data_IF_923867134602
#
_entry.id   IF_923867134602
#
_cell.length_a   1.000
_cell.length_b   1.000
_cell.length_c   1.000
_cell.angle_alpha   90.00
_cell.angle_beta   90.00
_cell.angle_gamma   90.00
#
_symmetry.space_group_name_H-M   'P 1'
#
loop_
_entity.id
_entity.type
_entity.pdbx_description
1 polymer ?
#
# COMPACT_ATOMS: atom_id res chain seq x y z
N UNK A 1 36.60 33.79 48.30
CA UNK A 1 34.82 32.90 47.18
C UNK A 1 35.27 32.14 46.41
N UNK A 2 36.43 31.94 45.86
CA UNK A 2 36.46 30.56 44.72
C UNK A 2 36.77 29.52 44.86
N UNK A 3 37.21 29.06 46.39
CA UNK A 3 37.20 27.64 46.60
C UNK A 3 35.93 26.67 46.53
N UNK A 4 35.08 27.41 46.77
CA UNK A 4 33.40 26.34 47.00
C UNK A 4 32.73 26.05 45.64
N UNK A 5 33.26 26.69 44.38
CA UNK A 5 32.87 26.85 43.00
C UNK A 5 33.79 25.41 42.73
N UNK A 6 35.14 25.28 42.92
CA UNK A 6 35.67 24.11 42.53
C UNK A 6 35.02 22.39 43.14
N UNK A 7 34.68 22.65 44.53
CA UNK A 7 34.43 21.14 44.95
C UNK A 7 33.10 20.80 44.41
N UNK A 8 32.27 21.82 43.70
CA UNK A 8 30.94 21.12 42.97
C UNK A 8 31.02 20.52 41.62
N UNK A 9 32.05 21.28 41.27
CA UNK A 9 32.70 20.55 39.84
C UNK A 9 33.19 18.88 39.73
N UNK A 10 33.81 18.67 40.81
CA UNK A 10 34.49 17.27 41.19
C UNK A 10 33.24 16.22 41.37
N UNK A 11 32.09 16.62 42.44
CA UNK A 11 31.08 15.64 42.30
C UNK A 11 30.50 15.35 41.75
N UNK A 12 30.57 16.20 40.29
CA UNK A 12 28.91 15.67 39.42
C UNK A 12 29.60 15.01 38.17
N UNK A 13 30.74 14.62 37.67
CA UNK A 13 31.09 14.23 36.34
C UNK A 13 31.17 12.39 36.74
N UNK A 14 30.02 11.96 36.62
CA UNK A 14 29.70 10.79 36.93
C UNK A 14 29.12 10.16 35.84
N UNK A 15 30.46 10.16 34.77
CA UNK A 15 30.31 9.62 33.72
C UNK A 15 29.49 7.90 33.23
N UNK A 16 28.61 7.95 32.33
CA UNK A 16 28.32 6.75 31.64
C UNK A 16 29.31 5.92 31.47
N UNK A 17 29.36 4.51 32.17
CA UNK A 17 30.33 3.49 31.96
C UNK A 17 29.98 3.18 30.56
N UNK A 18 31.25 2.26 30.36
CA UNK A 18 31.05 1.64 28.82
C UNK A 18 29.98 0.32 29.07
N UNK A 19 30.61 -0.40 30.34
CA UNK A 19 29.35 -1.45 30.73
C UNK A 19 28.15 -1.41 30.65
N UNK A 20 27.63 0.03 30.90
CA UNK A 20 26.13 0.57 30.72
C UNK A 20 25.93 0.45 29.49
N UNK A 21 26.60 1.08 28.66
CA UNK A 21 26.29 1.13 27.24
C UNK A 21 26.47 0.03 26.56
N UNK A 22 26.99 -0.84 26.91
CA UNK A 22 27.15 -2.19 26.21
C UNK A 22 25.72 -3.32 26.50
N UNK A 23 25.55 -3.00 27.79
CA UNK A 23 24.48 -4.02 27.86
C UNK A 23 23.20 -3.55 27.39
N UNK A 24 22.31 -2.61 27.33
CA UNK A 24 21.95 -1.41 26.31
C UNK A 24 21.54 -1.64 25.11
N UNK A 25 23.08 -2.00 24.10
CA UNK A 25 22.99 -2.60 23.12
C UNK A 25 22.95 -3.84 23.09
N UNK A 26 23.35 -4.34 23.77
CA UNK A 26 22.83 -5.85 23.23
C UNK A 26 21.01 -6.22 23.92
N UNK A 27 20.59 -5.63 25.21
CA UNK A 27 19.01 -5.74 24.97
C UNK A 27 18.13 -4.48 23.57
N UNK A 28 18.66 -4.17 23.10
CA UNK A 28 17.84 -3.20 21.98
C UNK A 28 18.24 -4.18 21.13
N UNK A 29 19.46 -4.96 20.70
CA UNK A 29 19.57 -5.99 19.85
C UNK A 29 18.90 -6.92 19.45
N UNK A 30 18.13 -7.63 20.94
CA UNK A 30 17.73 -8.75 21.40
C UNK A 30 16.33 -8.18 20.44
N UNK A 31 15.70 -6.88 21.20
CA UNK A 31 14.48 -6.84 20.88
C UNK A 31 14.09 -6.07 19.24
N UNK A 32 15.19 -5.48 18.63
CA UNK A 32 15.21 -5.31 17.19
C UNK A 32 15.32 -6.35 16.52
N UNK A 33 16.26 -7.40 16.93
CA UNK A 33 15.81 -8.99 16.07
C UNK A 33 14.41 -9.04 16.06
N UNK A 34 14.04 -9.54 16.63
CA UNK A 34 12.12 -9.52 17.05
C UNK A 34 11.15 -8.82 16.17
N UNK A 35 11.90 -7.27 16.87
CA UNK A 35 10.67 -6.33 16.33
C UNK A 35 10.81 -6.13 14.37
N UNK A 36 11.84 -6.37 13.78
CA UNK A 36 11.80 -5.92 12.51
C UNK A 36 11.33 -7.07 12.20
N UNK A 37 11.51 -8.26 11.51
CA UNK A 37 10.72 -9.11 10.60
C UNK A 37 9.23 -8.91 10.78
N UNK A 38 8.82 -8.41 12.15
CA UNK A 38 7.62 -8.18 12.99
C UNK A 38 6.70 -7.05 12.08
N UNK A 39 7.41 -6.17 11.87
CA UNK A 39 6.86 -4.95 11.50
C UNK A 39 7.38 -4.94 9.92
N UNK A 40 8.26 -5.59 9.81
CA UNK A 40 8.18 -5.58 7.58
C UNK A 40 6.69 -6.19 7.53
N UNK A 41 6.39 -7.82 8.21
CA UNK A 41 5.12 -8.36 7.80
C UNK A 41 3.89 -7.64 8.10
N UNK A 42 3.75 -6.44 8.89
CA UNK A 42 2.61 -6.41 9.28
C UNK A 42 2.57 -5.21 8.12
N UNK A 43 3.89 -4.46 7.96
CA UNK A 43 3.66 -3.35 6.76
C UNK A 43 3.08 -3.93 5.38
N UNK A 44 4.00 -4.87 5.38
CA UNK A 44 3.36 -6.27 3.85
C UNK A 44 1.83 -6.21 4.17
N UNK A 45 1.18 -6.76 5.13
CA UNK A 45 -0.12 -6.48 5.66
C UNK A 45 -1.35 -5.55 5.22
N UNK A 46 -0.55 -4.77 5.97
CA UNK A 46 -1.42 -3.21 5.42
C UNK A 46 -1.52 -2.77 4.51
N UNK A 47 -0.57 -2.96 3.20
CA UNK A 47 -0.17 -2.53 1.69
C UNK A 47 -1.39 -3.51 1.27
N UNK A 48 -1.08 -5.05 1.83
CA UNK A 48 -2.43 -6.03 0.83
C UNK A 48 -3.74 -5.11 1.37
N UNK A 49 -4.04 -4.71 2.70
CA UNK A 49 -5.43 -4.30 2.97
C UNK A 49 -5.62 -3.39 1.95
N UNK A 50 -4.22 -2.03 2.23
CA UNK A 50 -5.14 -0.64 1.61
C UNK A 50 -5.25 -0.91 0.23
N UNK A 51 -4.95 -2.20 -0.75
CA UNK A 51 -5.07 -2.41 -2.29
C UNK A 51 -6.21 -3.52 -1.91
N UNK A 52 -6.98 -3.73 -1.47
CA UNK A 52 -8.28 -4.58 -1.33
C UNK A 52 -9.27 -3.37 -0.87
N UNK A 53 -9.11 -2.25 -0.36
CA UNK A 53 -9.91 -1.07 -0.07
C UNK A 53 -10.07 -0.72 -1.36
N UNK A 54 -8.89 0.03 -1.75
CA UNK A 54 -8.76 0.97 -3.44
C UNK A 54 -9.45 -0.42 -4.56
N UNK A 55 -9.26 -1.43 -4.39
CA UNK A 55 -9.60 -2.66 -5.47
C UNK A 55 -11.01 -2.38 -5.12
N UNK A 56 -11.78 -2.92 -3.83
CA UNK A 56 -13.32 -2.90 -3.61
C UNK A 56 -13.96 -1.07 -4.04
N UNK A 57 -13.51 -0.18 -3.43
CA UNK A 57 -14.14 0.93 -4.31
C UNK A 57 -14.32 1.68 -5.51
N UNK A 58 -13.09 0.68 -6.39
CA UNK A 58 -13.04 1.27 -7.94
C UNK A 58 -13.70 0.22 -8.11
N UNK A 59 -13.72 -1.03 -7.79
CA UNK A 59 -15.18 -1.86 -7.94
C UNK A 59 -16.69 -1.82 -7.88
N UNK A 60 -16.79 -1.04 -6.92
CA UNK A 60 -18.29 -0.69 -6.82
C UNK A 60 -18.50 0.30 -7.92
N UNK A 61 -17.88 1.96 -8.26
CA UNK A 61 -17.98 2.24 -8.99
C UNK A 61 -18.18 1.97 -10.20
N UNK A 62 -17.54 0.82 -11.07
CA UNK A 62 -17.43 -0.01 -12.03
C UNK A 62 -19.02 -0.18 -12.20
N UNK A 63 -19.24 -1.11 -10.91
CA UNK A 63 -20.35 -1.91 -11.13
C UNK A 63 -21.70 -1.10 -11.16
N UNK A 64 -22.03 0.34 -10.56
CA UNK A 64 -22.66 1.11 -10.62
C UNK A 64 -22.41 1.62 -12.26
N UNK A 65 -21.85 1.68 -12.86
CA UNK A 65 -21.61 2.07 -13.98
C UNK A 65 -22.45 0.93 -15.07
N UNK A 66 -21.95 -0.51 -15.16
CA UNK A 66 -22.61 -1.36 -15.47
C UNK A 66 -24.45 -1.72 -15.31
N UNK A 67 -24.73 -0.96 -14.07
CA UNK A 67 -26.38 -0.80 -14.20
C UNK A 67 -27.05 0.28 -14.95
N UNK A 68 -26.30 1.14 -15.42
CA UNK A 68 -26.14 2.35 -16.12
C UNK A 68 -25.83 2.35 -17.96
N UNK A 69 -24.60 1.63 -18.11
CA UNK A 69 -24.30 1.72 -19.12
C UNK A 69 -23.21 0.30 -19.62
N UNK A 70 -23.39 0.10 -20.87
CA UNK A 70 -22.45 -1.50 -21.60
C UNK A 70 -21.49 -1.06 -21.80
N UNK A 71 -20.80 0.26 -21.89
CA UNK A 71 -19.34 0.63 -22.76
C UNK A 71 -18.10 -0.14 -22.10
N UNK A 72 -17.40 -0.29 -23.26
CA UNK A 72 -16.20 -0.63 -22.59
C UNK A 72 -15.23 0.18 -21.84
N UNK A 73 -14.68 -0.29 -21.08
CA UNK A 73 -13.53 0.37 -19.81
C UNK A 73 -12.00 0.42 -20.57
N UNK A 74 -11.57 1.54 -20.47
CA UNK A 74 -10.34 1.78 -20.55
C UNK A 74 -9.18 2.47 -19.15
N UNK A 75 -8.08 2.19 -18.64
CA UNK A 75 -7.49 2.71 -17.60
C UNK A 75 -6.70 3.78 -18.18
N UNK A 76 -7.17 4.90 -17.99
CA UNK A 76 -6.34 6.38 -19.19
C UNK A 76 -6.32 7.44 -17.56
N UNK A 77 -4.49 6.97 -17.66
CA UNK A 77 -4.08 7.51 -16.77
C UNK A 77 -3.68 6.79 -15.01
N UNK A 78 -2.30 6.62 -14.83
CA UNK A 78 -2.45 5.98 -13.27
C UNK A 78 -0.93 6.48 -12.34
N UNK A 79 -1.42 7.39 -12.03
CA UNK A 79 0.28 8.15 -11.45
C UNK A 79 0.87 7.12 -10.76
N UNK A 80 1.49 5.96 -10.80
CA UNK A 80 2.54 5.38 -10.02
C UNK A 80 3.58 5.92 -9.90
N UNK A 81 4.11 6.12 -8.22
CA UNK A 81 5.09 5.80 -7.52
C UNK A 81 5.14 7.66 -7.12
N UNK A 82 4.96 7.99 -5.87
CA UNK A 82 4.92 9.19 -4.82
C UNK A 82 3.55 9.51 -4.38
N UNK A 83 3.40 9.96 -3.28
CA UNK A 83 2.29 10.28 -2.20
C UNK A 83 0.96 10.75 -3.49
N UNK A 84 0.29 9.78 -3.47
CA UNK A 84 -1.01 10.18 -3.85
C UNK A 84 -1.41 9.97 -5.46
N UNK A 85 -0.81 8.51 -5.46
CA UNK A 85 -1.00 8.19 -6.90
C UNK A 85 -2.97 8.58 -7.01
N UNK A 86 -3.46 9.20 -8.56
CA UNK A 86 -4.70 9.23 -8.72
C UNK A 86 -4.50 8.12 -9.60
N UNK A 87 -6.54 7.52 -9.94
CA UNK A 87 -6.26 7.23 -11.00
C UNK A 87 -8.01 7.87 -11.76
N UNK A 88 -7.81 7.02 -13.50
CA UNK A 88 -9.19 7.43 -14.05
C UNK A 88 -9.38 6.39 -14.74
N UNK A 89 -10.84 5.83 -14.45
CA UNK A 89 -10.61 4.84 -15.54
C UNK A 89 -12.13 5.33 -16.38
N UNK A 90 -11.78 5.48 -17.65
CA UNK A 90 -13.04 5.73 -19.30
C UNK A 90 -13.58 5.27 -19.36
N UNK A 91 -14.60 5.12 -20.52
CA UNK A 91 -15.21 4.16 -21.44
C UNK A 91 -14.81 4.39 -22.89
N UNK A 92 -15.27 3.42 -23.13
CA UNK A 92 -14.61 3.83 -24.66
C UNK A 92 -15.03 4.94 -25.74
N UNK A 93 -15.92 5.63 -24.51
CA UNK A 93 -16.69 7.37 -25.23
C UNK A 93 -15.77 8.37 -24.60
N UNK A 94 -14.64 7.97 -24.38
CA UNK A 94 -13.85 8.52 -23.01
C UNK A 94 -14.24 9.36 -21.66
N UNK A 95 -15.56 9.11 -21.72
CA UNK A 95 -16.09 9.61 -20.51
C UNK A 95 -15.54 9.07 -19.22
N UNK A 96 -15.58 9.91 -18.01
CA UNK A 96 -14.66 9.13 -17.03
C UNK A 96 -16.10 8.39 -16.28
N UNK A 97 -15.65 7.22 -15.72
CA UNK A 97 -16.57 6.11 -15.00
C UNK A 97 -16.05 6.01 -13.24
N UNK A 98 -14.66 6.33 -13.27
CA UNK A 98 -14.03 5.84 -12.15
C UNK A 98 -12.76 6.69 -11.82
N UNK A 99 -12.67 7.44 -10.88
CA UNK A 99 -11.77 8.11 -9.98
C UNK A 99 -11.72 8.64 -8.92
N UNK A 100 -10.07 8.67 -8.51
CA UNK A 100 -9.69 8.82 -7.13
C UNK A 100 -8.34 8.76 -6.74
N UNK A 101 -8.36 8.91 -5.34
CA UNK A 101 -7.02 8.59 -5.14
C UNK A 101 -6.56 7.16 -4.70
N UNK A 102 -5.63 6.61 -4.40
CA UNK A 102 -5.07 5.56 -4.37
C UNK A 102 -4.33 5.58 -2.79
N UNK A 103 -4.58 4.89 -2.26
CA UNK A 103 -3.78 4.73 -1.26
C UNK A 103 -1.45 4.73 -1.48
N UNK A 104 -1.40 5.13 -0.65
CA UNK A 104 0.03 4.96 -0.86
C UNK A 104 0.88 3.99 -1.18
N UNK A 105 1.72 4.13 -2.54
CA UNK A 105 2.45 3.20 -3.61
C UNK A 105 1.22 2.52 -3.95
N UNK A 106 0.11 2.43 -3.98
CA UNK A 106 -0.76 1.61 -4.88
C UNK A 106 -0.49 2.28 -5.92
N UNK A 107 -0.96 0.86 -7.28
CA UNK A 107 -1.23 1.19 -8.52
C UNK A 107 -2.42 0.65 -9.34
N UNK A 108 -3.22 1.19 -10.18
CA UNK A 108 -4.25 0.35 -11.09
C UNK A 108 -3.68 0.13 -12.55
N UNK A 109 -3.33 -1.17 -12.71
CA UNK A 109 -2.20 -1.76 -13.88
C UNK A 109 -3.06 -2.34 -15.11
N UNK A 110 -4.55 -2.86 -14.24
CA UNK A 110 -5.37 -3.14 -15.66
C UNK A 110 -7.20 -3.25 -15.36
N UNK A 111 -7.49 -2.99 -16.23
CA UNK A 111 -8.92 -3.12 -16.35
C UNK A 111 -9.62 -3.55 -18.04
N UNK A 112 -9.86 -4.54 -17.78
CA UNK A 112 -10.92 -4.76 -18.56
C UNK A 112 -12.87 -4.89 -18.85
N UNK A 113 -13.32 -4.67 -20.04
CA UNK A 113 -14.94 -5.01 -19.94
C UNK A 113 -14.64 -6.83 -20.12
N UNK A 114 -16.09 -7.25 -19.65
CA UNK A 114 -16.53 -8.45 -20.38
C UNK A 114 -16.95 -7.77 -21.43
N UNK A 115 -17.13 -8.21 -22.79
CA UNK A 115 -17.79 -7.33 -23.74
C UNK A 115 -19.49 -7.87 -23.22
N UNK A 116 -19.98 -8.83 -22.89
CA UNK A 116 -21.37 -9.02 -22.59
C UNK A 116 -21.17 -10.09 -21.29
N UNK A 117 -22.44 -9.11 -20.27
CA UNK A 117 -23.15 -9.97 -18.98
C UNK A 117 -22.34 -9.01 -17.63
N UNK A 118 -22.20 -7.99 -17.59
CA UNK A 118 -21.73 -7.49 -16.11
C UNK A 118 -20.32 -7.77 -15.46
N UNK A 119 -19.41 -8.63 -16.22
CA UNK A 119 -18.62 -9.09 -15.61
C UNK A 119 -17.41 -7.93 -16.29
N UNK A 120 -16.43 -7.78 -15.21
CA UNK A 120 -15.32 -6.62 -15.19
C UNK A 120 -14.35 -7.44 -14.35
N UNK A 121 -13.10 -6.91 -14.68
CA UNK A 121 -11.96 -6.93 -13.92
C UNK A 121 -11.22 -5.84 -14.08
N UNK A 122 -10.66 -5.55 -12.39
CA UNK A 122 -9.69 -4.59 -12.40
C UNK A 122 -8.59 -5.29 -11.83
N UNK A 123 -7.29 -4.56 -11.81
CA UNK A 123 -6.04 -5.11 -10.95
C UNK A 123 -5.42 -4.00 -10.48
N UNK A 124 -5.40 -3.97 -8.99
CA UNK A 124 -4.87 -3.19 -8.19
C UNK A 124 -3.61 -3.74 -7.42
N UNK A 125 -2.15 -2.85 -8.11
CA UNK A 125 -1.20 -3.14 -7.43
C UNK A 125 -0.67 -2.90 -6.10
N UNK A 126 0.43 -3.12 -5.38
CA UNK A 126 0.51 -2.93 -4.07
C UNK A 126 1.95 -2.03 -3.85
N UNK A 127 2.35 -1.55 -5.13
CA UNK A 127 4.01 -0.69 -5.33
C UNK A 127 5.04 -1.75 -5.61
N UNK A 128 5.02 -2.91 -4.91
CA UNK A 128 6.02 -3.78 -4.85
C UNK A 128 5.33 -5.08 -5.63
N UNK A 129 6.19 -5.65 -6.57
CA UNK A 129 5.25 -6.95 -7.23
C UNK A 129 5.46 -7.93 -6.41
N UNK A 130 6.80 -8.25 -5.17
CA UNK A 130 6.35 -9.08 -4.09
C UNK A 130 5.28 -9.14 -2.72
N UNK A 131 4.43 -7.82 -2.56
CA UNK A 131 3.16 -7.81 -1.95
C UNK A 131 1.76 -8.63 -2.81
N UNK A 132 2.36 -9.20 -4.15
CA UNK A 132 0.94 -9.27 -5.19
C UNK A 132 0.00 -8.13 -5.42
N UNK A 133 -0.66 -8.61 -6.53
CA UNK A 133 -2.08 -7.98 -7.14
C UNK A 133 -3.19 -8.14 -6.26
N UNK A 134 -4.52 -7.07 -6.35
CA UNK A 134 -5.74 -7.38 -5.96
C UNK A 134 -6.72 -7.69 -7.39
N UNK A 135 -7.31 -8.59 -7.78
CA UNK A 135 -8.15 -8.42 -8.59
C UNK A 135 -9.36 -8.34 -8.30
N UNK A 136 -10.17 -7.24 -8.69
CA UNK A 136 -11.87 -6.99 -8.44
C UNK A 136 -12.08 -7.45 -9.32
N UNK A 137 -13.80 -8.50 -9.17
CA UNK A 137 -14.35 -8.92 -10.12
C UNK A 137 -15.74 -8.54 -9.44
N UNK A 138 -16.72 -8.78 -10.63
CA UNK A 138 -18.23 -8.40 -10.28
C UNK A 138 -18.73 -9.81 -9.16
N UNK A 139 -17.81 -10.76 -8.86
CA UNK A 139 -17.81 -12.02 -8.11
C UNK A 139 -17.67 -11.46 -6.41
N UNK A 140 -16.56 -10.73 -6.97
CA UNK A 140 -15.38 -10.54 -5.35
C UNK A 140 -14.10 -10.33 -5.58
N UNK A 141 -13.14 -10.10 -4.10
CA UNK A 141 -11.79 -9.61 -4.67
C UNK A 141 -11.03 -11.30 -4.28
N UNK A 142 -9.93 -11.13 -5.28
CA UNK A 142 -9.11 -12.06 -5.06
C UNK A 142 -7.83 -11.55 -4.50
N UNK A 143 -6.77 -12.35 -4.07
CA UNK A 143 -5.17 -11.64 -4.35
C UNK A 143 -4.93 -12.50 -5.27
N UNK A 144 -4.04 -12.28 -6.06
CA UNK A 144 -3.06 -12.78 -6.96
C UNK A 144 -1.76 -12.38 -7.40
N UNK A 145 -1.03 -13.80 -7.56
CA UNK A 145 0.53 -13.71 -7.10
C UNK A 145 1.62 -13.10 -7.99
N UNK A 146 0.82 -12.48 -9.62
CA UNK A 146 1.49 -11.93 -10.66
C UNK A 146 0.55 -11.11 -11.16
N UNK A 147 0.66 -10.16 -12.24
CA UNK A 147 -0.62 -9.63 -13.10
C UNK A 147 -0.96 -10.80 -13.76
N UNK A 148 -2.15 -11.62 -14.34
CA UNK A 148 -2.06 -12.44 -14.41
C UNK A 148 -2.93 -12.37 -16.04
N UNK A 149 -2.56 -12.58 -17.22
CA UNK A 149 -2.91 -12.16 -18.31
C UNK A 149 -4.63 -13.03 -17.96
N UNK A 150 -5.75 -12.72 -17.24
CA UNK A 150 -6.59 -12.15 -18.07
C UNK A 150 -7.51 -10.99 -16.95
N UNK A 151 -7.14 -9.41 -17.54
CA UNK A 151 -8.81 -9.37 -18.21
C UNK A 151 -9.08 -9.74 -19.00
N UNK A 152 -8.44 -9.99 -19.87
CA UNK A 152 -9.53 -10.35 -21.57
C UNK A 152 -10.06 -12.71 -21.21
N UNK A 153 -11.17 -12.53 -21.51
CA UNK A 153 -11.98 -13.56 -21.30
C UNK A 153 -12.10 -14.01 -19.76
N UNK A 154 -13.22 -13.96 -19.27
CA UNK A 154 -14.41 -14.19 -18.60
C UNK A 154 -15.65 -15.23 -20.00
#
# INVERSE_FOLDING_TARGET
>A
MMARIRKSMEEKDQGFTLIELLVVMIIIGILAAIAVPVFLSQRAKARVTSAKADAAAISKEIASYYVDGTSALTVTGTAGAGANGTFTIKDSGNNVVAQGKLSPNNTVDAVSNAAVGGTYCVIVGTGTTADGYIKATSTGLATVSSVPNPCTAA
#
